data_IF_847680754029
#
_entry.id   IF_847680754029
#
_cell.length_a   1.000
_cell.length_b   1.000
_cell.length_c   1.000
_cell.angle_alpha   90.00
_cell.angle_beta   90.00
_cell.angle_gamma   90.00
#
_symmetry.space_group_name_H-M   'P 1'
#
loop_
_entity.id
_entity.type
_entity.pdbx_description
1 polymer ?
#
# COMPACT_ATOMS: atom_id res chain seq x y z
N UNK A 1 16.55 -10.17 -22.81
CA UNK A 1 16.30 -9.18 -21.64
C UNK A 1 15.22 -8.88 -20.91
N UNK A 2 14.64 -9.77 -20.18
CA UNK A 2 13.31 -9.21 -19.83
C UNK A 2 13.44 -7.76 -18.90
N UNK A 3 12.51 -7.13 -19.04
CA UNK A 3 12.57 -5.98 -18.96
C UNK A 3 12.40 -5.61 -17.06
N UNK A 4 12.79 -5.29 -16.26
CA UNK A 4 12.71 -5.41 -15.32
C UNK A 4 11.54 -4.63 -14.36
N UNK A 5 10.70 -5.58 -13.87
CA UNK A 5 9.26 -4.61 -13.19
C UNK A 5 9.58 -3.19 -12.78
N UNK A 6 9.10 -2.32 -13.35
CA UNK A 6 9.25 -1.34 -12.70
C UNK A 6 8.29 -0.11 -13.05
N UNK A 7 8.40 1.00 -12.13
CA UNK A 7 7.35 1.95 -11.72
C UNK A 7 7.50 3.07 -10.65
N UNK A 8 6.84 4.19 -11.03
CA UNK A 8 6.79 5.29 -9.77
C UNK A 8 5.49 4.98 -9.23
N UNK A 9 5.64 4.85 -7.74
CA UNK A 9 4.59 4.73 -7.13
C UNK A 9 4.28 6.02 -6.04
N UNK A 10 3.17 6.93 -5.79
CA UNK A 10 2.86 7.75 -4.76
C UNK A 10 1.43 7.41 -3.96
N UNK A 11 2.10 6.97 -2.70
CA UNK A 11 1.26 6.51 -1.68
C UNK A 11 1.29 7.53 -0.38
N UNK A 12 -0.22 7.41 -0.32
CA UNK A 12 -0.58 8.95 0.79
C UNK A 12 -1.72 8.27 1.65
N UNK A 13 -1.39 8.51 2.89
CA UNK A 13 -2.55 7.82 3.69
C UNK A 13 -3.17 9.04 4.53
N UNK A 14 -4.54 9.24 4.56
CA UNK A 14 -5.02 9.92 5.16
C UNK A 14 -6.47 9.76 6.11
N UNK A 15 -6.47 9.73 7.82
CA UNK A 15 -5.69 10.73 7.79
C UNK A 15 -4.04 9.78 8.29
N UNK A 16 -3.55 10.61 8.46
CA UNK A 16 -1.61 10.37 9.19
C UNK A 16 -1.58 10.08 10.45
N UNK A 17 -2.45 10.32 11.33
CA UNK A 17 -3.26 9.89 12.80
C UNK A 17 -4.35 9.26 13.33
N UNK A 18 -4.16 7.93 13.21
CA UNK A 18 -5.81 7.42 13.64
C UNK A 18 -5.12 6.82 15.08
N UNK A 19 -6.55 6.39 15.16
CA UNK A 19 -7.00 5.90 16.95
C UNK A 19 -7.94 4.45 16.69
N UNK A 20 -7.59 3.58 17.72
CA UNK A 20 -9.00 2.67 17.79
C UNK A 20 -9.87 2.85 16.86
N UNK A 21 -10.31 2.35 16.41
CA UNK A 21 -11.98 2.68 15.68
C UNK A 21 -12.34 3.82 14.14
N UNK A 22 -10.94 4.38 14.46
CA UNK A 22 -10.95 5.21 13.37
C UNK A 22 -10.58 4.50 11.55
N UNK A 23 -10.87 5.02 10.16
CA UNK A 23 -11.06 5.04 9.31
C UNK A 23 -9.62 5.38 8.56
N UNK A 24 -8.60 4.47 8.18
CA UNK A 24 -7.87 5.41 7.02
C UNK A 24 -7.95 4.57 6.24
N UNK A 25 -7.28 6.21 5.48
CA UNK A 25 -7.32 5.77 3.86
C UNK A 25 -6.72 5.99 2.98
N UNK A 26 -5.44 4.37 2.62
CA UNK A 26 -4.47 4.71 1.76
C UNK A 26 -4.73 5.01 0.49
N UNK A 27 -4.15 5.50 0.09
CA UNK A 27 -4.66 5.76 -1.89
C UNK A 27 -3.01 5.76 -2.13
N UNK A 28 -2.93 5.10 -3.53
CA UNK A 28 -2.07 4.81 -3.90
C UNK A 28 -2.18 5.07 -5.80
N UNK A 29 -1.26 5.64 -6.42
CA UNK A 29 -1.06 6.03 -7.46
C UNK A 29 0.00 5.59 -8.08
N UNK A 30 0.23 4.74 -9.37
CA UNK A 30 1.17 3.90 -9.61
C UNK A 30 0.99 4.39 -11.44
N UNK A 31 2.84 5.08 -11.90
CA UNK A 31 2.89 5.30 -13.22
C UNK A 31 3.94 5.20 -13.81
N UNK A 32 4.48 5.28 -15.02
CA UNK A 32 5.53 5.17 -15.64
C UNK A 32 5.32 3.70 -15.26
N UNK A 33 4.88 2.64 -15.66
CA UNK A 33 4.84 1.34 -15.68
C UNK A 33 5.92 1.08 -16.51
N UNK A 34 6.85 -0.29 -16.56
CA UNK A 34 7.79 -0.69 -17.43
C UNK A 34 7.33 -2.20 -16.86
N UNK A 35 8.02 -2.83 -18.34
CA UNK A 35 8.64 -4.47 -18.01
C UNK A 35 7.17 -5.41 -17.27
N UNK A 36 6.02 -4.79 -17.98
CA UNK A 36 5.02 -5.79 -17.53
C UNK A 36 3.37 -4.85 -16.73
N UNK A 37 2.49 -4.94 -16.62
CA UNK A 37 0.95 -4.91 -16.08
C UNK A 37 1.18 -5.05 -14.89
N UNK A 38 0.17 -4.20 -13.83
CA UNK A 38 -0.08 -4.31 -12.31
C UNK A 38 -0.95 -5.33 -12.61
N UNK A 39 -0.86 -6.52 -11.33
CA UNK A 39 -2.00 -7.22 -11.33
C UNK A 39 -2.63 -6.77 -10.05
N UNK A 40 -1.89 -6.39 -9.10
CA UNK A 40 -2.43 -6.19 -7.97
C UNK A 40 -1.64 -4.93 -6.66
N UNK A 41 -1.53 -4.20 -6.05
CA UNK A 41 -1.25 -3.80 -5.29
C UNK A 41 -1.56 -4.53 -4.28
N UNK A 42 -0.43 -4.54 -2.98
CA UNK A 42 -0.72 -5.30 -1.57
C UNK A 42 0.19 -4.08 -0.67
N UNK A 43 -0.49 -3.80 0.35
CA UNK A 43 -0.08 -3.13 1.91
C UNK A 43 -0.09 -3.89 2.67
N UNK A 44 1.15 -3.60 3.65
CA UNK A 44 1.46 -4.53 4.58
C UNK A 44 1.99 -4.11 5.83
N UNK A 45 2.20 -3.78 6.96
CA UNK A 45 2.76 -3.73 7.99
C UNK A 45 3.47 -5.14 8.58
N UNK A 46 4.47 -5.47 7.92
CA UNK A 46 5.48 -6.39 8.94
C UNK A 46 5.57 -6.27 10.16
N UNK A 47 5.71 -5.80 10.83
CA UNK A 47 5.75 -5.63 12.17
C UNK A 47 4.52 -5.72 13.37
N UNK A 48 3.38 -5.43 12.31
CA UNK A 48 1.82 -5.97 12.83
C UNK A 48 1.88 -7.46 12.57
N UNK A 49 2.39 -8.14 11.37
CA UNK A 49 1.49 -9.03 10.78
C UNK A 49 0.34 -8.65 10.19
N UNK A 50 0.18 -7.70 9.45
CA UNK A 50 -0.88 -7.26 8.77
C UNK A 50 -0.85 -7.37 7.37
N UNK A 51 -1.65 -7.89 6.51
CA UNK A 51 -1.33 -7.91 4.81
C UNK A 51 -3.21 -7.71 4.26
N UNK A 52 -2.75 -6.84 3.23
CA UNK A 52 -4.29 -6.49 2.63
C UNK A 52 -3.66 -6.55 1.16
N UNK A 53 -4.77 -5.90 0.48
CA UNK A 53 -4.73 -6.02 -1.03
C UNK A 53 -5.60 -4.88 -1.25
N UNK A 54 -4.53 -3.50 -2.17
CA UNK A 54 -5.64 -2.64 -2.37
C UNK A 54 -6.72 -2.80 -3.55
N UNK A 55 -7.57 -1.90 -3.42
CA UNK A 55 -8.81 -2.25 -4.15
C UNK A 55 -8.44 -1.06 -5.45
N UNK A 56 -8.42 -1.59 -7.00
CA UNK A 56 -8.34 -0.44 -8.12
C UNK A 56 -9.79 0.16 -8.12
N UNK A 57 -8.95 1.22 -8.29
CA UNK A 57 -10.31 2.55 -8.50
C UNK A 57 -10.22 2.95 -9.97
N UNK A 58 -9.37 2.44 -10.65
CA UNK A 58 -9.10 2.93 -12.06
C UNK A 58 -8.10 3.98 -12.30
N UNK A 59 -7.79 4.33 -13.18
CA UNK A 59 -6.59 5.45 -13.66
C UNK A 59 -5.52 4.72 -12.95
N UNK A 60 -5.17 3.52 -12.88
CA UNK A 60 -3.67 3.48 -12.13
C UNK A 60 -3.93 4.04 -10.64
N UNK A 61 -5.07 3.73 -9.93
CA UNK A 61 -5.29 4.67 -8.78
C UNK A 61 -5.42 3.21 -7.71
N UNK A 62 -5.37 3.04 -6.57
CA UNK A 62 -5.70 1.87 -5.80
C UNK A 62 -5.86 2.49 -4.27
N UNK A 63 -6.87 2.23 -4.07
CA UNK A 63 -7.10 2.50 -2.98
C UNK A 63 -7.76 1.24 -1.81
N UNK A 64 -7.34 1.35 -0.46
CA UNK A 64 -7.78 0.94 0.72
C UNK A 64 -8.11 1.43 2.02
N UNK A 65 -9.42 1.07 2.65
CA UNK A 65 -9.75 2.00 3.51
C UNK A 65 -10.21 0.76 4.62
N UNK A 66 -9.66 0.94 5.69
CA UNK A 66 -9.30 -0.05 6.49
C UNK A 66 -8.98 1.03 8.35
N UNK A 67 -10.34 -0.05 9.19
CA UNK A 67 -10.32 0.56 10.29
C UNK A 67 -9.36 -0.13 11.45
N UNK A 68 -8.83 1.33 12.21
CA UNK A 68 -7.87 0.47 13.03
C UNK A 68 -8.38 -0.23 13.96
N UNK A 69 -7.50 -1.87 14.09
CA UNK A 69 -8.44 -2.82 14.78
C UNK A 69 -8.11 -2.24 16.41
N UNK A 70 -9.11 -3.10 17.62
CA UNK A 70 -8.70 -2.66 18.85
C UNK A 70 -7.32 -3.37 19.58
N UNK A 71 -6.81 -4.26 18.65
CA UNK A 71 -5.34 -5.02 18.84
C UNK A 71 -4.77 -3.97 18.06
N UNK A 72 -4.43 -3.03 17.89
CA UNK A 72 -3.43 -2.34 16.64
C UNK A 72 -2.74 -1.42 17.84
N UNK A 73 -1.16 -1.65 17.87
CA UNK A 73 -0.21 -0.91 18.82
C UNK A 73 0.02 0.59 18.68
N UNK A 74 0.26 1.27 19.82
CA UNK A 74 0.16 2.18 19.95
C UNK A 74 1.57 2.97 19.46
N UNK A 75 1.95 3.82 18.40
CA UNK A 75 2.89 4.47 18.03
C UNK A 75 2.93 4.53 16.82
N UNK A 76 4.34 5.08 16.16
CA UNK A 76 4.01 4.99 14.70
C UNK A 76 4.88 3.44 13.85
N UNK A 77 3.41 3.54 12.92
CA UNK A 77 3.82 2.04 12.07
C UNK A 77 4.43 2.36 10.83
N UNK A 78 4.63 0.95 9.43
CA UNK A 78 5.29 1.85 9.16
C UNK A 78 4.98 1.09 7.82
N UNK A 79 3.89 1.65 6.79
CA UNK A 79 3.01 0.60 5.96
C UNK A 79 3.70 0.59 4.75
N UNK A 80 4.04 -0.59 4.31
CA UNK A 80 4.83 -1.20 3.06
C UNK A 80 3.41 -1.84 2.19
N UNK A 81 4.36 -0.50 1.11
CA UNK A 81 3.16 -0.90 -0.62
C UNK A 81 3.63 -1.42 -1.78
N UNK A 82 3.25 -2.08 -1.95
CA UNK A 82 3.91 -2.99 -3.48
C UNK A 82 3.17 -3.23 -4.60
N UNK A 83 3.26 -3.11 -5.38
CA UNK A 83 2.81 -3.73 -6.79
C UNK A 83 3.11 -4.39 -7.43
N UNK A 84 2.48 -6.16 -7.55
CA UNK A 84 3.07 -6.86 -8.72
C UNK A 84 2.75 -7.28 -9.58
N UNK A 85 3.27 -7.23 -10.78
CA UNK A 85 3.10 -7.79 -12.02
C UNK A 85 2.10 -8.73 -12.16
N UNK A 86 1.22 -9.17 -13.47
CA UNK A 86 0.77 -10.21 -13.81
C UNK A 86 1.46 -11.64 -13.94
N UNK A 87 2.92 -11.54 -14.14
CA UNK A 87 3.84 -12.36 -14.32
C UNK A 87 4.32 -13.14 -12.40
N UNK A 88 3.80 -12.46 -11.50
CA UNK A 88 3.87 -12.36 -9.98
C UNK A 88 5.72 -11.90 -9.97
N UNK A 89 5.48 -11.27 -10.88
CA UNK A 89 7.09 -10.31 -10.07
C UNK A 89 6.73 -9.00 -8.81
N UNK A 90 7.25 -8.63 -8.05
CA UNK A 90 7.03 -7.73 -6.98
C UNK A 90 7.71 -6.54 -7.85
N UNK A 91 7.31 -5.29 -7.83
CA UNK A 91 7.98 -4.40 -8.30
C UNK A 91 8.96 -3.28 -6.66
N UNK A 92 9.19 -2.28 -6.94
CA UNK A 92 9.41 -1.27 -5.95
C UNK A 92 8.82 -1.18 -5.24
N UNK A 93 9.31 -1.09 -3.70
CA UNK A 93 7.96 -0.88 -2.56
C UNK A 93 8.34 0.05 -1.65
N UNK A 94 6.94 1.56 -1.38
CA UNK A 94 7.24 2.62 -0.97
C UNK A 94 6.77 2.24 0.41
N UNK A 95 7.39 2.71 1.47
CA UNK A 95 6.78 2.79 2.77
C UNK A 95 6.25 4.10 3.60
N UNK A 96 4.64 4.09 3.45
CA UNK A 96 4.30 5.17 4.43
C UNK A 96 4.11 5.33 6.16
N UNK A 97 4.42 6.23 6.43
CA UNK A 97 4.22 6.17 7.93
C UNK A 97 2.76 6.40 8.52
N UNK A 98 2.18 6.03 9.68
CA UNK A 98 0.76 5.88 10.22
C UNK A 98 1.19 6.15 11.73
N UNK A 99 0.73 7.22 12.47
CA UNK A 99 0.81 6.98 13.84
C UNK A 99 -0.26 6.75 14.35
N UNK A 100 -0.11 5.88 15.29
CA UNK A 100 -1.44 4.90 16.23
C UNK A 100 -1.44 5.58 17.49
N UNK A 101 -2.94 6.14 17.67
CA UNK A 101 -2.96 6.83 19.19
C UNK A 101 -3.84 6.17 19.58
#
# INVERSE_FOLDING_TARGET
MAEEFNYKMEAEINPTTAAVGTAVTLTVRISDITGGEISSVQASIPEYGWWSTLRSLGENTWRLIESVPYGAPFGKVNVRVYAVSKDGVRGPQTTVGLTLG
#
